data_IF_311997229688
#
_entry.id   IF_311997229688
#
_cell.length_a   1.000
_cell.length_b   1.000
_cell.length_c   1.000
_cell.angle_alpha   90.00
_cell.angle_beta   90.00
_cell.angle_gamma   90.00
#
_symmetry.space_group_name_H-M   'P 1'
#
loop_
_entity.id
_entity.type
_entity.pdbx_description
1 polymer ?
#
# COMPACT_ATOMS: atom_id res chain seq x y z
N UNK A 1 23.89 -7.05 -9.65
CA UNK A 1 23.06 -7.88 -10.00
C UNK A 1 21.34 -7.77 -8.62
N UNK A 2 22.17 -8.60 -7.43
CA UNK A 2 21.61 -8.35 -6.28
C UNK A 2 20.56 -7.01 -5.79
N UNK A 3 21.63 -6.20 -5.93
CA UNK A 3 21.07 -4.44 -5.71
C UNK A 3 19.72 -4.49 -7.10
N UNK A 4 19.88 -4.42 -7.96
CA UNK A 4 18.51 -4.30 -8.92
C UNK A 4 17.27 -5.10 -8.93
N UNK A 5 17.51 -6.60 -8.17
CA UNK A 5 16.44 -7.15 -8.43
C UNK A 5 15.98 -7.14 -6.87
N UNK A 6 16.69 -6.49 -5.71
CA UNK A 6 16.30 -6.27 -4.29
C UNK A 6 15.17 -4.57 -4.62
N UNK A 7 15.41 -3.47 -5.60
CA UNK A 7 14.77 -2.75 -5.80
C UNK A 7 13.51 -2.77 -6.64
N UNK A 8 13.40 -3.69 -7.60
CA UNK A 8 12.37 -4.31 -8.65
C UNK A 8 11.51 -4.80 -7.51
N UNK A 9 11.80 -5.68 -6.42
CA UNK A 9 11.22 -6.34 -5.33
C UNK A 9 10.41 -5.30 -4.33
N UNK A 10 11.02 -4.14 -3.94
CA UNK A 10 10.67 -3.25 -3.32
C UNK A 10 9.44 -2.54 -3.96
N UNK A 11 9.51 -2.22 -4.73
CA UNK A 11 8.24 -1.65 -6.20
C UNK A 11 7.22 -2.49 -6.60
N UNK A 12 7.24 -4.17 -6.41
CA UNK A 12 6.41 -4.86 -6.45
C UNK A 12 5.81 -4.96 -5.41
N UNK A 13 6.40 -4.89 -3.77
CA UNK A 13 5.78 -5.12 -2.41
C UNK A 13 5.28 -3.09 -2.41
N UNK A 14 5.66 -2.18 -2.73
CA UNK A 14 5.03 -1.28 -2.66
C UNK A 14 3.78 -1.00 -3.44
N UNK A 15 3.48 -1.65 -4.59
CA UNK A 15 2.37 -1.93 -5.58
C UNK A 15 1.56 -2.51 -4.65
N UNK A 16 1.74 -3.73 -3.96
CA UNK A 16 0.68 -4.90 -3.72
C UNK A 16 0.20 -3.80 -2.10
N UNK A 17 1.20 -2.89 -1.33
CA UNK A 17 0.05 -2.15 -0.23
C UNK A 17 -0.59 -1.43 -1.08
N UNK A 18 -0.22 -0.74 -1.71
CA UNK A 18 -0.93 0.57 -2.55
C UNK A 18 -2.38 -0.36 -2.85
N UNK A 19 -2.73 -1.40 -3.33
CA UNK A 19 -3.90 -1.99 -4.00
C UNK A 19 -4.47 -2.99 -2.93
N UNK A 20 -3.50 -3.23 -2.05
CA UNK A 20 -4.56 -3.22 -0.48
C UNK A 20 -5.16 -2.60 0.48
N UNK A 21 -4.53 -1.34 0.32
CA UNK A 21 -5.19 -0.02 1.17
C UNK A 21 -6.21 0.65 -0.22
N UNK A 22 -6.11 0.08 -1.27
CA UNK A 22 -7.40 0.02 -2.04
C UNK A 22 -8.77 -0.51 -1.64
N UNK A 23 -8.73 -1.54 -1.76
CA UNK A 23 -9.25 -2.71 -0.93
C UNK A 23 -10.15 -2.58 0.47
N UNK A 24 -9.04 -2.00 1.15
CA UNK A 24 -9.96 -1.95 2.61
C UNK A 24 -10.55 -0.27 2.57
N UNK A 25 -10.97 0.15 1.63
CA UNK A 25 -11.40 1.48 1.17
C UNK A 25 -12.95 1.36 0.88
N UNK A 26 -12.65 -0.30 0.34
CA UNK A 26 -14.28 -0.79 -0.46
C UNK A 26 -14.99 -1.36 0.67
N UNK A 27 -15.84 -0.28 1.08
CA UNK A 27 -16.44 -0.84 2.49
C UNK A 27 -17.99 -0.51 2.06
N UNK A 28 -18.78 -1.89 2.55
CA UNK A 28 -19.97 -1.87 1.90
C UNK A 28 -20.86 -0.86 3.24
N UNK A 29 -22.32 -0.18 2.36
CA UNK A 29 -22.85 0.37 3.44
C UNK A 29 -23.32 -0.07 4.76
N UNK A 30 -23.70 -1.45 5.05
CA UNK A 30 -24.06 -1.95 5.84
C UNK A 30 -23.03 -2.01 7.16
N UNK A 31 -21.63 -1.84 6.99
CA UNK A 31 -20.64 -1.81 7.70
C UNK A 31 -20.18 -0.65 8.88
N UNK A 32 -20.24 -1.20 10.04
CA UNK A 32 -20.28 -0.31 11.26
C UNK A 32 -19.40 0.39 11.21
N UNK A 33 -19.05 1.87 11.64
CA UNK A 33 -18.75 2.88 11.91
C UNK A 33 -17.30 2.63 12.45
N UNK A 34 -17.41 1.76 13.23
CA UNK A 34 -15.42 1.60 14.19
C UNK A 34 -15.32 1.11 13.31
N UNK A 35 -15.94 -0.04 12.28
CA UNK A 35 -15.22 -0.90 11.37
C UNK A 35 -14.29 0.03 10.12
N UNK A 36 -15.21 0.71 9.76
CA UNK A 36 -15.06 1.57 8.44
C UNK A 36 -13.44 2.48 9.12
N UNK A 37 -13.75 3.33 10.09
CA UNK A 37 -12.39 3.84 11.04
C UNK A 37 -11.09 3.36 10.64
N UNK A 38 -11.42 1.84 11.12
CA UNK A 38 -10.23 0.97 11.55
C UNK A 38 -9.87 0.43 10.64
N UNK A 39 -10.51 0.17 8.65
CA UNK A 39 -10.39 -0.31 7.50
C UNK A 39 -9.51 1.48 7.34
N UNK A 40 -10.38 2.39 7.57
CA UNK A 40 -9.35 3.78 7.24
C UNK A 40 -8.27 3.94 7.68
N UNK A 41 -7.78 3.98 8.48
CA UNK A 41 -6.66 3.88 9.39
C UNK A 41 -5.77 2.91 8.46
N UNK A 42 -6.07 1.57 8.35
CA UNK A 42 -5.17 0.75 7.94
C UNK A 42 -5.00 1.05 6.61
N UNK A 43 -5.52 1.53 5.68
CA UNK A 43 -5.66 1.81 4.50
C UNK A 43 -4.47 2.92 4.19
N UNK A 44 -5.10 4.23 4.80
CA UNK A 44 -3.68 5.26 5.32
C UNK A 44 -2.28 4.48 5.34
N UNK A 45 -1.86 3.85 6.23
CA UNK A 45 -0.79 3.57 6.58
C UNK A 45 -0.03 2.72 5.30
N UNK A 46 -1.28 1.76 4.71
CA UNK A 46 -0.61 0.90 3.69
C UNK A 46 -0.22 2.07 2.59
N UNK A 47 -1.13 2.80 1.87
CA UNK A 47 -1.26 3.58 0.77
C UNK A 47 0.19 4.45 1.31
N UNK A 48 0.46 5.36 2.11
CA UNK A 48 1.66 6.03 2.51
C UNK A 48 3.19 5.06 2.74
N UNK A 49 3.27 4.17 3.12
CA UNK A 49 3.85 2.79 3.33
C UNK A 49 4.16 2.63 1.63
N UNK A 50 3.43 1.21 1.08
CA UNK A 50 3.38 1.05 -0.36
C UNK A 50 4.08 2.73 -1.41
N UNK A 51 3.08 3.46 -1.39
CA UNK A 51 3.68 5.06 -1.63
C UNK A 51 5.20 5.29 -1.89
N UNK A 52 5.71 5.66 -0.59
CA UNK A 52 6.78 5.45 -0.62
C UNK A 52 8.11 4.35 -0.65
N UNK A 53 7.74 3.29 -0.96
CA UNK A 53 8.43 2.07 -1.53
C UNK A 53 8.58 2.24 -3.24
N UNK A 54 7.12 2.54 -3.80
CA UNK A 54 6.95 2.72 -5.36
C UNK A 54 8.02 3.82 -5.56
N UNK A 55 7.77 5.11 -4.86
CA UNK A 55 8.72 6.47 -5.36
C UNK A 55 10.37 6.08 -5.19
N UNK A 56 10.50 5.32 -4.09
CA UNK A 56 12.07 4.64 -3.81
C UNK A 56 12.25 3.84 -5.17
N UNK A 57 11.54 2.94 -5.28
CA UNK A 57 11.95 2.12 -6.52
C UNK A 57 12.03 2.62 -7.44
N UNK A 58 11.49 3.71 -8.33
CA UNK A 58 11.44 4.27 -9.33
C UNK A 58 12.81 5.83 -9.14
N UNK A 59 13.23 6.16 -8.32
CA UNK A 59 14.39 6.98 -7.42
C UNK A 59 15.24 6.26 -7.79
N UNK A 60 15.32 5.34 -7.31
CA UNK A 60 16.95 3.81 -7.65
C UNK A 60 16.92 3.48 -8.85
N UNK A 61 16.11 3.71 -9.92
CA UNK A 61 16.25 2.91 -11.22
C UNK A 61 17.23 3.08 -11.48
#
# INVERSE_FOLDING_TARGET
MYKTILIKLTGITGLLLVLSAYYLLWIPPETGLSEVMTRTRYAIVLNLSGGLMVVYSIYRR
#
